data_IF_191832459265
#
_entry.id   IF_191832459265
#
_cell.length_a   1.000
_cell.length_b   1.000
_cell.length_c   1.000
_cell.angle_alpha   90.00
_cell.angle_beta   90.00
_cell.angle_gamma   90.00
#
_symmetry.space_group_name_H-M   'P 1'
#
loop_
_entity.id
_entity.type
_entity.pdbx_description
1 polymer ?
#
# COMPACT_ATOMS: atom_id res chain seq x y z
N UNK A 1 -6.24 -10.45 -2.18
CA UNK A 1 -6.08 -10.46 -3.75
C UNK A 1 -4.95 -9.98 -3.40
N UNK A 2 -3.92 -9.89 -4.09
CA UNK A 2 -2.55 -8.75 -4.34
C UNK A 2 -2.66 -8.14 -6.15
N UNK A 3 -2.78 -6.82 -6.39
CA UNK A 3 -3.43 -6.69 -6.99
C UNK A 3 -2.34 -4.98 -7.74
N UNK A 4 -2.42 -4.47 -8.78
CA UNK A 4 -1.54 -3.13 -9.44
C UNK A 4 -2.44 -2.34 -10.06
N UNK A 5 -2.32 -0.87 -9.59
CA UNK A 5 -2.62 0.13 -9.59
C UNK A 5 -2.67 0.79 -11.30
N UNK A 6 -2.09 -0.07 -11.99
CA UNK A 6 -1.37 0.28 -13.32
C UNK A 6 -2.06 1.28 -13.83
N UNK A 7 -3.77 1.15 -14.20
CA UNK A 7 -4.52 1.79 -14.67
C UNK A 7 -5.17 3.45 -13.62
N UNK A 8 -4.46 3.69 -12.70
CA UNK A 8 -4.56 4.34 -11.71
C UNK A 8 -5.63 3.88 -10.40
N UNK A 9 -5.42 4.21 -9.45
CA UNK A 9 -6.33 3.48 -8.03
C UNK A 9 -7.94 3.10 -8.08
N UNK A 10 -8.07 4.76 -9.16
CA UNK A 10 -9.69 4.58 -8.67
C UNK A 10 -10.28 3.45 -9.91
N UNK A 11 -9.81 3.04 -10.55
CA UNK A 11 -10.40 1.79 -11.45
C UNK A 11 -10.48 0.19 -10.68
N UNK A 12 -9.71 0.70 -9.76
CA UNK A 12 -10.07 -0.62 -8.55
C UNK A 12 -11.24 -0.70 -7.76
N UNK A 13 -12.10 0.31 -7.50
CA UNK A 13 -13.10 0.81 -6.63
C UNK A 13 -14.10 -0.58 -6.99
N UNK A 14 -14.20 -0.51 -8.22
CA UNK A 14 -15.40 -1.93 -8.07
C UNK A 14 -14.90 -3.27 -7.65
N UNK A 15 -13.61 -3.69 -7.18
CA UNK A 15 -12.57 -5.10 -6.83
C UNK A 15 -12.98 -4.42 -5.55
N UNK A 16 -12.60 -3.43 -4.96
CA UNK A 16 -12.67 -3.12 -3.59
C UNK A 16 -14.15 -3.80 -2.87
N UNK A 17 -15.10 -2.72 -3.54
CA UNK A 17 -16.18 -2.42 -3.06
C UNK A 17 -16.95 -4.37 -2.83
N UNK A 18 -16.76 -5.15 -4.11
CA UNK A 18 -16.79 -6.34 -3.99
C UNK A 18 -16.18 -7.40 -2.98
N UNK A 19 -14.83 -6.69 -2.61
CA UNK A 19 -14.15 -7.66 -1.48
C UNK A 19 -14.59 -7.42 -0.25
N UNK A 20 -14.37 -6.12 0.08
CA UNK A 20 -15.74 -5.47 1.42
C UNK A 20 -16.62 -5.93 1.94
N UNK A 21 -17.49 -5.96 0.58
CA UNK A 21 -19.11 -6.80 1.08
C UNK A 21 -18.89 -8.92 0.61
N UNK A 22 -17.34 -9.44 0.47
CA UNK A 22 -17.61 -10.42 0.30
C UNK A 22 -16.31 -10.48 1.96
N UNK A 23 -16.33 -9.91 2.94
CA UNK A 23 -15.54 -9.52 3.85
C UNK A 23 -14.36 -10.55 3.67
N UNK A 24 -13.62 -9.90 2.79
CA UNK A 24 -12.06 -10.05 2.31
C UNK A 24 -11.92 -8.53 2.21
N UNK A 25 -10.34 -8.31 1.74
CA UNK A 25 -9.69 -7.36 1.23
C UNK A 25 -8.27 -7.28 0.10
N UNK A 26 -8.14 -6.59 -0.29
CA UNK A 26 -7.37 -6.09 -1.17
C UNK A 26 -6.04 -5.82 -0.98
N UNK A 27 -4.87 -6.38 -1.52
CA UNK A 27 -3.57 -5.89 -1.35
C UNK A 27 -3.05 -5.00 -2.76
N UNK A 28 -3.03 -3.74 -2.81
CA UNK A 28 -1.94 -3.12 -3.71
C UNK A 28 -0.55 -2.97 -3.32
N UNK A 29 0.15 -3.11 -4.79
CA UNK A 29 1.14 -3.06 -4.83
C UNK A 29 1.51 -1.36 -4.95
N UNK A 30 1.79 -0.99 -3.05
CA UNK A 30 2.36 0.46 -3.40
C UNK A 30 4.13 0.47 -3.70
N UNK A 31 4.93 0.25 -2.61
CA UNK A 31 6.34 -0.06 -3.14
C UNK A 31 6.90 -1.35 -3.16
N UNK A 32 7.27 -1.99 -3.95
CA UNK A 32 7.74 -3.20 -3.82
C UNK A 32 9.45 -3.24 -3.87
N UNK A 33 10.10 -3.86 -3.17
CA UNK A 33 11.25 -4.14 -3.41
C UNK A 33 12.13 -4.73 -4.47
N UNK A 34 11.26 -4.54 -5.74
CA UNK A 34 11.61 -4.93 -6.94
C UNK A 34 12.69 -4.16 -7.84
N UNK A 35 14.06 -3.77 -8.15
CA UNK A 35 14.58 -3.09 -8.83
C UNK A 35 13.86 -2.22 -9.81
N UNK A 36 13.69 -3.38 -10.45
CA UNK A 36 12.94 -3.05 -12.15
C UNK A 36 11.75 -2.21 -12.42
N UNK A 37 10.53 -2.06 -10.95
CA UNK A 37 9.49 -1.42 -10.62
C UNK A 37 10.05 0.00 -10.12
N UNK A 38 11.30 0.44 -9.44
CA UNK A 38 11.89 1.46 -8.92
C UNK A 38 11.46 2.53 -9.63
N UNK A 39 11.72 2.92 -10.96
CA UNK A 39 11.65 3.76 -11.81
C UNK A 39 9.94 4.68 -12.03
N UNK A 40 9.32 3.53 -11.92
CA UNK A 40 7.96 3.67 -11.76
C UNK A 40 7.04 4.16 -10.80
N UNK A 41 7.75 3.21 -9.86
CA UNK A 41 7.37 4.00 -7.88
C UNK A 41 7.67 4.72 -7.48
N UNK A 42 8.74 5.29 -7.48
CA UNK A 42 9.36 7.17 -7.37
C UNK A 42 9.72 7.96 -8.71
N UNK A 43 8.61 7.69 -9.55
CA UNK A 43 8.54 8.93 -10.61
C UNK A 43 7.52 9.65 -9.79
N UNK A 44 8.14 11.06 -9.79
CA UNK A 44 7.22 12.35 -9.31
C UNK A 44 6.45 12.36 -10.04
N UNK A 45 4.90 13.14 -9.66
CA UNK A 45 3.83 13.37 -10.52
C UNK A 45 3.69 14.82 -10.14
N UNK A 46 2.80 15.63 -10.69
CA UNK A 46 2.75 17.31 -10.81
C UNK A 46 3.18 17.85 -9.57
N UNK A 47 2.31 17.04 -8.32
CA UNK A 47 2.64 17.78 -7.03
C UNK A 47 3.77 17.46 -6.06
N UNK A 48 4.72 17.01 -6.92
CA UNK A 48 5.86 16.44 -6.31
C UNK A 48 5.95 15.17 -5.47
N UNK A 49 4.63 13.98 -5.31
CA UNK A 49 4.56 12.79 -4.88
C UNK A 49 4.73 12.13 -5.99
N UNK A 50 5.96 11.07 -5.29
CA UNK A 50 6.10 10.14 -6.01
C UNK A 50 4.37 8.75 -6.54
N UNK A 51 4.42 8.66 -7.05
CA UNK A 51 3.76 7.43 -7.83
C UNK A 51 3.54 6.36 -6.06
N UNK A 52 3.83 6.14 -5.55
CA UNK A 52 4.05 5.20 -4.45
C UNK A 52 3.34 6.15 -3.19
N UNK A 53 4.20 7.01 -3.17
CA UNK A 53 3.35 8.32 -2.06
C UNK A 53 1.80 8.60 -2.45
N UNK A 54 1.50 8.69 -3.66
CA UNK A 54 -0.14 9.14 -4.28
C UNK A 54 -1.01 7.98 -4.08
N UNK A 55 -0.19 6.88 -4.13
CA UNK A 55 -1.21 5.35 -3.72
C UNK A 55 -1.15 5.29 -2.50
N UNK A 56 -0.49 5.14 -1.63
CA UNK A 56 -0.53 5.06 -0.34
C UNK A 56 -1.31 6.57 0.49
N UNK A 57 -1.49 7.31 -0.50
CA UNK A 57 -2.63 8.26 0.58
C UNK A 57 -3.76 7.84 -0.50
N UNK A 58 -4.21 7.89 -1.47
CA UNK A 58 -5.34 7.26 -2.02
C UNK A 58 -5.86 6.18 -1.33
N UNK A 59 -5.27 5.02 -0.54
CA UNK A 59 -5.44 3.85 0.18
C UNK A 59 -5.79 4.45 1.16
N UNK A 60 -5.16 5.08 1.94
CA UNK A 60 -5.50 6.11 3.55
C UNK A 60 -6.78 6.45 3.14
N UNK A 61 -7.06 7.05 2.03
CA UNK A 61 -8.48 8.32 2.22
C UNK A 61 -9.72 6.94 1.87
N UNK A 62 -9.19 6.54 1.18
CA UNK A 62 -10.29 5.12 1.10
C UNK A 62 -10.55 4.19 1.89
N UNK A 63 -9.87 3.91 2.92
CA UNK A 63 -10.01 2.87 3.90
C UNK A 63 -10.80 3.87 5.08
N UNK A 64 -10.17 5.03 5.32
CA UNK A 64 -11.10 6.33 5.96
C UNK A 64 -12.56 6.04 5.79
N UNK A 65 -12.71 6.30 4.73
CA UNK A 65 -14.32 6.33 3.90
C UNK A 65 -15.06 5.11 4.37
N UNK A 66 -14.21 3.85 4.21
CA UNK A 66 -14.64 2.41 4.82
C UNK A 66 -15.18 2.20 6.18
N UNK A 67 -14.02 2.98 7.14
CA UNK A 67 -14.32 2.97 8.30
C UNK A 67 -14.92 3.72 9.09
N UNK A 68 -15.82 5.13 8.20
CA UNK A 68 -16.39 6.36 8.79
C UNK A 68 -16.67 6.53 10.20
N UNK A 69 -15.21 6.55 10.58
CA UNK A 69 -14.47 6.95 11.95
C UNK A 69 -14.58 5.91 13.00
N UNK A 70 -14.33 4.37 12.72
CA UNK A 70 -14.22 3.28 13.19
C UNK A 70 -12.90 3.57 13.58
N UNK A 71 -12.43 2.31 14.71
CA UNK A 71 -11.02 2.00 14.96
C UNK A 71 -10.75 0.61 14.24
N UNK A 72 -9.44 0.66 13.59
CA UNK A 72 -8.92 -0.44 12.63
C UNK A 72 -8.26 0.24 11.13
N UNK A 73 -7.96 -1.34 10.49
CA UNK A 73 -8.15 -1.84 9.40
C UNK A 73 -9.28 -1.34 8.48
N UNK A 74 -8.65 -0.91 7.14
CA UNK A 74 -10.23 -0.73 5.89
C UNK A 74 -10.21 -1.86 5.07
N UNK A 75 -10.83 -2.24 3.90
CA UNK A 75 -10.41 -3.36 3.36
C UNK A 75 -9.55 -3.67 2.61
N UNK A 76 -8.49 -2.40 2.14
CA UNK A 76 -7.74 -2.13 1.27
C UNK A 76 -6.20 -2.31 2.22
N UNK A 77 -5.41 -3.21 2.15
CA UNK A 77 -4.09 -3.56 2.58
C UNK A 77 -2.81 -2.85 1.05
N UNK A 78 -1.97 -2.63 1.81
CA UNK A 78 -0.53 -2.26 0.67
C UNK A 78 0.91 -3.08 1.04
N UNK A 79 1.06 -3.39 -0.26
CA UNK A 79 2.25 -3.80 -0.39
C UNK A 79 3.68 -3.57 -0.46
N UNK A 80 4.22 -3.31 0.69
CA UNK A 80 5.73 -2.12 1.05
C UNK A 80 6.53 -3.25 1.34
N UNK A 81 7.80 -3.47 0.30
CA UNK A 81 8.82 -3.99 0.91
C UNK A 81 9.60 -3.61 1.59
N UNK A 82 10.22 -4.48 2.84
CA UNK A 82 10.48 -3.81 4.17
C UNK A 82 12.18 -4.23 3.71
N UNK A 83 12.75 -3.80 2.86
CA UNK A 83 13.94 -3.81 2.35
C UNK A 83 14.19 -2.09 1.48
N UNK A 84 13.11 -1.47 1.13
CA UNK A 84 13.73 -0.11 0.80
C UNK A 84 13.39 0.73 1.48
N UNK A 85 14.50 2.24 1.22
CA UNK A 85 14.87 2.86 2.08
C UNK A 85 13.77 3.73 2.73
N UNK A 86 12.81 4.00 1.82
CA UNK A 86 11.95 4.79 1.99
C UNK A 86 10.45 3.98 2.75
N UNK A 87 10.68 2.59 3.11
CA UNK A 87 9.31 1.95 3.22
C UNK A 87 8.50 2.55 4.81
N UNK A 88 9.52 3.35 5.59
CA UNK A 88 9.16 3.42 6.82
C UNK A 88 8.22 5.06 6.53
N UNK A 89 8.71 5.79 5.77
CA UNK A 89 7.87 7.02 5.36
C UNK A 89 6.34 6.48 4.33
N UNK A 90 6.50 5.36 3.67
CA UNK A 90 5.22 4.70 2.78
C UNK A 90 4.32 4.54 4.19
N UNK A 91 4.38 3.86 4.64
CA UNK A 91 3.90 2.99 6.03
C UNK A 91 3.27 4.09 6.92
N UNK A 92 3.84 5.05 7.38
CA UNK A 92 3.37 6.14 7.57
C UNK A 92 2.10 6.90 7.01
N UNK A 93 2.05 7.05 6.23
CA UNK A 93 0.83 7.44 5.32
C UNK A 93 -0.30 6.17 5.16
N UNK A 94 -0.36 5.35 5.67
CA UNK A 94 -1.01 3.70 5.74
C UNK A 94 -1.74 3.58 6.73
N UNK A 95 -2.39 4.69 7.92
CA UNK A 95 -2.08 4.00 9.34
C UNK A 95 -3.86 3.10 9.80
N UNK A 96 -4.56 3.00 8.24
CA UNK A 96 -5.95 2.16 8.69
C UNK A 96 -5.55 1.02 7.59
N UNK A 97 -4.25 0.47 7.06
CA UNK A 97 -4.06 -0.21 5.89
C UNK A 97 -3.47 -1.83 7.21
N UNK A 98 -3.57 -3.12 6.21
CA UNK A 98 -2.89 -4.14 6.42
C UNK A 98 -1.70 -4.11 5.42
N UNK A 99 -0.20 -4.20 6.35
CA UNK A 99 0.80 -4.10 5.56
C UNK A 99 1.56 -5.04 5.43
N UNK A 100 1.57 -5.88 4.04
CA UNK A 100 2.41 -7.10 3.49
C UNK A 100 3.66 -6.45 3.23
N UNK A 101 4.61 -6.86 3.91
CA UNK A 101 6.13 -6.82 4.09
C UNK A 101 6.69 -8.04 3.21
N UNK A 102 6.42 -8.01 1.86
CA UNK A 102 7.68 -9.40 1.36
C UNK A 102 9.06 -8.33 1.41
N UNK A 103 9.81 -9.49 1.74
CA UNK A 103 11.04 -9.29 2.01
C UNK A 103 11.81 -10.19 3.59
N UNK A 104 11.08 -10.23 4.27
CA UNK A 104 11.46 -10.34 6.01
C UNK A 104 11.71 -12.02 5.83
N UNK A 105 12.45 -11.97 6.38
CA UNK A 105 12.99 -13.65 6.67
C UNK A 105 14.01 -13.95 5.17
N UNK A 106 13.58 -14.76 4.43
CA UNK A 106 14.64 -15.21 3.59
C UNK A 106 15.28 -14.30 2.50
N UNK A 107 14.72 -12.93 2.58
CA UNK A 107 15.52 -11.56 1.71
C UNK A 107 15.93 -10.85 2.38
N UNK A 108 16.26 -11.28 3.94
CA UNK A 108 17.32 -10.46 4.64
C UNK A 108 16.54 -9.61 5.42
N UNK A 109 15.31 -8.79 5.28
CA UNK A 109 14.56 -8.25 6.43
C UNK A 109 14.11 -8.55 7.68
N UNK A 110 14.80 -8.00 8.81
CA UNK A 110 14.05 -8.68 9.82
C UNK A 110 12.95 -8.34 10.62
N UNK A 111 11.98 -9.02 12.00
CA UNK A 111 10.64 -8.00 12.54
C UNK A 111 10.90 -6.79 13.02
N UNK A 112 12.36 -6.24 13.24
CA UNK A 112 12.73 -4.83 13.95
C UNK A 112 13.16 -4.21 12.83
N UNK A 113 13.26 -4.35 11.60
CA UNK A 113 13.07 -3.48 10.20
C UNK A 113 11.96 -2.73 10.46
N UNK A 114 11.06 -3.47 10.12
CA UNK A 114 8.95 -3.16 10.02
C UNK A 114 9.00 -2.22 11.44
N UNK A 115 9.21 -2.48 13.18
CA UNK A 115 9.01 -1.95 13.80
C UNK A 115 9.46 -0.20 13.90
N UNK A 116 10.08 0.41 13.13
CA UNK A 116 10.96 1.65 13.37
C UNK A 116 10.25 2.30 12.69
#
# INVERSE_FOLDING_TARGET
LTVHAYLGYGALAGLVKLAAEAAGGVFVVVRSSNPQGQALQLARLGDGRTVAECLADEISADNAHWLAGGSGCGPVGAVVGATCDDAAAIVDRLPHSYILAPGVGAQGATCADIAR
#
